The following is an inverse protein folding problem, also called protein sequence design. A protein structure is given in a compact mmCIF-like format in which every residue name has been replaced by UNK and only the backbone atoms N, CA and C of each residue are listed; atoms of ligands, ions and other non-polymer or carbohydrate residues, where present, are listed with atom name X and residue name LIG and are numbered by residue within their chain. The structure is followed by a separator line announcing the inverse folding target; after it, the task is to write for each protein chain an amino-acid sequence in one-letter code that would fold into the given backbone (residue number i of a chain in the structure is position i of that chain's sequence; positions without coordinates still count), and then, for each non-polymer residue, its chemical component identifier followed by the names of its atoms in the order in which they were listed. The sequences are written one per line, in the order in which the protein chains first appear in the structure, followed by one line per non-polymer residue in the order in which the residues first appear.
data_IF_830111114021
#
_entry.id   IF_830111114021
#
_cell.length_a   1.000
_cell.length_b   1.000
_cell.length_c   1.000
_cell.angle_alpha   90.00
_cell.angle_beta   90.00
_cell.angle_gamma   90.00
#
_symmetry.space_group_name_H-M   'P 1'
#
loop_
_entity.id
_entity.type
_entity.pdbx_description
1 polymer ?
#
# COMPACT_ATOMS: atom_id res chain seq x y z
N UNK A 1 24.18 -12.83 2.82
CA UNK A 1 23.01 -12.71 2.73
C UNK A 1 22.65 -11.06 3.13
N UNK A 2 22.38 -10.37 1.63
CA UNK A 2 21.91 -8.83 2.36
C UNK A 2 21.19 -8.90 2.57
N UNK A 3 20.74 -8.85 3.80
CA UNK A 3 19.31 -8.41 4.19
C UNK A 3 18.21 -7.11 3.58
N UNK A 4 17.65 -8.29 3.09
CA UNK A 4 16.54 -7.53 2.15
C UNK A 4 15.03 -6.99 2.91
N UNK A 5 15.63 -5.51 3.62
CA UNK A 5 14.86 -5.12 4.74
C UNK A 5 13.88 -4.39 4.22
N UNK A 6 12.76 -4.84 4.86
CA UNK A 6 11.27 -3.92 4.42
C UNK A 6 11.37 -2.56 4.56
N UNK A 7 10.55 -1.63 3.37
CA UNK A 7 10.82 -0.47 3.51
C UNK A 7 10.19 -0.02 4.79
N UNK A 8 10.90 0.54 5.61
CA UNK A 8 10.44 1.13 7.00
C UNK A 8 9.66 2.40 6.14
N UNK A 9 7.91 2.53 7.18
CA UNK A 9 6.98 3.73 7.52
C UNK A 9 6.51 3.00 8.96
N UNK A 10 5.77 4.65 8.82
CA UNK A 10 4.62 4.87 10.13
C UNK A 10 3.45 4.36 9.42
N UNK A 11 2.70 3.92 10.37
CA UNK A 11 1.49 2.80 10.76
C UNK A 11 0.46 4.30 11.36
N UNK A 12 -0.54 4.67 10.29
CA UNK A 12 -1.47 5.82 10.81
C UNK A 12 -2.67 5.05 11.16
N UNK A 13 -3.20 5.40 12.27
CA UNK A 13 -4.64 4.87 12.63
C UNK A 13 -5.90 5.42 11.70
N UNK A 14 -6.77 5.35 11.93
CA UNK A 14 -8.30 5.76 11.13
C UNK A 14 -8.08 7.37 11.69
N UNK A 15 -8.23 7.75 12.93
CA UNK A 15 -7.65 8.82 13.32
C UNK A 15 -6.87 9.81 12.86
N UNK A 16 -5.75 9.19 12.58
CA UNK A 16 -4.47 9.69 12.13
C UNK A 16 -4.92 10.29 10.70
N UNK A 17 -5.46 9.52 9.74
CA UNK A 17 -5.72 9.47 8.51
C UNK A 17 -6.95 10.11 8.24
N UNK A 18 -7.67 10.84 8.88
CA UNK A 18 -9.03 12.07 9.25
C UNK A 18 -8.16 12.96 9.10
N UNK A 19 -7.02 13.23 10.20
CA UNK A 19 -6.19 14.51 10.64
C UNK A 19 -5.04 14.54 9.43
N UNK A 20 -4.53 13.83 8.70
CA UNK A 20 -3.91 13.57 7.77
C UNK A 20 -4.31 14.21 6.10
N UNK A 21 -5.36 13.53 5.75
CA UNK A 21 -6.26 13.77 5.05
C UNK A 21 -7.41 14.93 5.01
N UNK A 22 -7.10 15.79 5.95
CA UNK A 22 -8.40 17.05 6.24
C UNK A 22 -9.62 16.48 5.69
N UNK A 23 -10.00 15.18 5.66
CA UNK A 23 -11.55 14.33 5.20
C UNK A 23 -12.14 13.84 6.53
N UNK A 24 -13.74 13.63 6.35
CA UNK A 24 -14.73 12.71 7.38
C UNK A 24 -13.85 11.68 7.01
N UNK A 25 -14.72 11.25 9.05
CA UNK A 25 -14.17 9.77 9.26
C UNK A 25 -15.03 8.54 7.87
N UNK A 26 -16.31 9.24 7.33
CA UNK A 26 -17.03 8.42 6.12
C UNK A 26 -15.79 8.43 5.10
N UNK A 27 -15.76 9.26 4.93
CA UNK A 27 -14.63 9.27 3.65
C UNK A 27 -13.34 8.83 3.39
N UNK A 28 -13.04 8.72 4.90
CA UNK A 28 -11.37 7.59 4.89
C UNK A 28 -11.95 6.45 4.60
N UNK A 29 -13.29 5.48 5.07
CA UNK A 29 -13.42 4.82 5.18
C UNK A 29 -14.02 4.17 3.95
N UNK A 30 -14.81 4.95 2.82
CA UNK A 30 -14.47 4.60 1.88
C UNK A 30 -13.32 4.84 0.48
N UNK A 31 -12.51 5.10 1.23
CA UNK A 31 -11.00 5.32 0.38
C UNK A 31 -10.42 3.85 0.94
N UNK A 32 -10.90 3.43 2.04
CA UNK A 32 -10.35 2.05 2.11
C UNK A 32 -11.08 0.61 1.50
N UNK A 33 -12.53 1.20 1.35
CA UNK A 33 -13.75 0.35 1.19
C UNK A 33 -13.55 0.33 -0.69
N UNK A 34 -12.85 1.31 -1.24
CA UNK A 34 -12.60 1.18 -2.45
C UNK A 34 -11.10 1.20 -3.02
N UNK A 35 -10.58 0.72 -2.45
CA UNK A 35 -8.75 -0.09 -2.81
C UNK A 35 -7.83 1.48 -2.73
N UNK A 36 -8.83 2.04 -2.98
CA UNK A 36 -7.64 3.75 -2.86
C UNK A 36 -5.98 3.53 -1.66
N UNK A 37 -6.56 2.82 -0.16
CA UNK A 37 -6.08 2.50 0.72
C UNK A 37 -5.92 1.11 1.17
N UNK A 38 -4.71 0.63 1.55
CA UNK A 38 -5.37 -0.83 2.07
C UNK A 38 -4.58 -0.80 3.62
N UNK A 39 -5.22 -1.50 4.24
CA UNK A 39 -4.50 -1.52 5.68
C UNK A 39 -4.62 -2.72 6.91
N UNK A 40 -4.45 -2.82 7.85
CA UNK A 40 -4.42 -4.10 8.31
C UNK A 40 -4.01 -4.07 10.10
N UNK A 41 -4.57 -5.28 10.80
CA UNK A 41 -4.71 -4.75 12.15
C UNK A 41 -3.93 -5.24 12.99
N UNK A 42 -3.09 -3.90 13.51
CA UNK A 42 -1.82 -4.19 14.50
C UNK A 42 -1.91 -4.11 15.99
N UNK A 43 -1.67 -4.58 16.55
CA UNK A 43 -1.77 -4.82 17.99
C UNK A 43 -3.26 -4.58 18.31
N UNK A 44 -4.34 -5.13 17.70
CA UNK A 44 -5.47 -5.21 17.85
C UNK A 44 -6.39 -4.15 17.08
N UNK A 45 -5.51 -2.79 16.13
CA UNK A 45 -6.12 -1.54 15.73
C UNK A 45 -5.40 -1.93 14.67
N UNK A 46 -6.55 -1.28 14.11
CA UNK A 46 -6.90 -0.89 12.09
C UNK A 46 -5.96 0.16 11.68
N UNK A 47 -4.54 -0.25 10.91
CA UNK A 47 -3.63 0.78 10.90
C UNK A 47 -3.31 0.30 9.13
N UNK A 48 -2.92 2.20 8.60
CA UNK A 48 -2.47 1.47 6.55
C UNK A 48 -0.90 2.48 7.17
N UNK A 49 -0.29 1.81 6.00
CA UNK A 49 1.09 2.58 6.05
C UNK A 49 1.18 4.22 5.41
N UNK A 50 1.64 4.91 6.41
CA UNK A 50 2.02 6.15 5.88
C UNK A 50 2.62 6.43 4.27
N UNK A 51 3.67 5.53 4.29
CA UNK A 51 4.13 5.74 2.96
C UNK A 51 2.88 5.19 1.46
N UNK A 52 1.94 5.21 2.38
CA UNK A 52 0.75 4.85 0.91
C UNK A 52 -0.35 6.37 0.31
N UNK A 53 0.53 7.31 1.43
CA UNK A 53 -0.08 9.23 1.49
C UNK A 53 0.89 9.52 0.55
N UNK A 54 0.98 10.67 -0.36
CA UNK A 54 1.68 11.80 -1.09
C UNK A 54 1.17 12.79 -0.84
N UNK A 55 1.71 13.50 -0.30
CA UNK A 55 1.06 15.40 -0.57
C UNK A 55 -0.60 15.39 0.21
N UNK A 56 -0.67 14.50 1.24
CA UNK A 56 -2.23 14.12 1.93
C UNK A 56 -3.04 13.67 1.22
N UNK A 57 -2.51 13.05 0.32
CA UNK A 57 -3.51 11.92 -0.54
C UNK A 57 -3.52 10.46 -0.92
N UNK A 58 -4.00 9.68 -1.03
CA UNK A 58 -3.40 7.99 -1.26
C UNK A 58 -2.79 8.29 -2.77
N UNK A 59 -1.36 7.86 -2.87
CA UNK A 59 -0.81 7.46 -3.78
C UNK A 59 -1.64 7.18 -5.28
N UNK A 60 -1.93 7.42 -6.23
CA UNK A 60 -2.63 7.34 -6.87
C UNK A 60 -2.27 5.89 -7.98
N UNK A 61 -1.32 5.21 -7.79
CA UNK A 61 -0.63 4.60 -8.48
C UNK A 61 -0.94 3.34 -7.72
N UNK A 62 -1.17 3.21 -6.06
CA UNK A 62 -1.51 2.21 -5.57
C UNK A 62 -2.59 1.32 -5.38
N UNK A 63 -4.05 2.22 -5.68
CA UNK A 63 -5.45 1.61 -6.31
C UNK A 63 -4.93 0.31 -7.03
N UNK A 64 -4.46 0.83 -8.51
CA UNK A 64 -4.64 -0.44 -8.96
C UNK A 64 -3.67 -1.48 -9.13
N UNK A 65 -2.78 -1.20 -7.97
CA UNK A 65 -1.76 -2.18 -7.83
C UNK A 65 -2.66 -2.93 -6.77
N UNK A 66 -3.06 -2.30 -5.54
CA UNK A 66 -4.18 -3.19 -5.10
C UNK A 66 -5.08 -4.33 -6.11
N UNK A 67 -5.84 -3.34 -6.88
CA UNK A 67 -6.61 -4.32 -7.73
C UNK A 67 -6.34 -5.76 -8.10
N UNK A 68 -4.60 -5.30 -8.91
CA UNK A 68 -4.45 -6.43 -9.46
C UNK A 68 -3.24 -7.87 -8.31
N UNK A 69 -3.32 -7.01 -7.20
CA UNK A 69 -2.89 -8.24 -6.38
C UNK A 69 -4.54 -8.83 -5.31
N UNK A 70 -5.49 -8.51 -5.44
CA UNK A 70 -6.61 -9.04 -4.89
C UNK A 70 -7.26 -9.88 -5.47
N UNK A 71 -6.80 -9.34 -7.25
CA UNK A 71 -8.05 -10.31 -8.26
C UNK A 71 -6.39 -11.78 -8.27
N UNK A 72 -5.47 -11.18 -7.70
CA UNK A 72 -4.30 -12.70 -7.97
C UNK A 72 -4.60 -13.70 -6.33
N UNK A 73 -6.10 -13.05 -5.82
CA UNK A 73 -6.04 -13.59 -4.62
C UNK A 73 -4.73 -13.39 -3.09
N UNK A 74 -4.51 -11.96 -3.26
CA UNK A 74 -3.64 -11.36 -2.01
C UNK A 74 -4.96 -11.01 -0.88
N UNK A 75 -4.87 -10.93 0.30
CA UNK A 75 -5.24 -10.90 1.18
C UNK A 75 -4.56 -9.17 1.90
N UNK A 76 -5.48 -8.35 2.48
CA UNK A 76 -4.47 -7.27 3.14
C UNK A 76 -3.26 -7.38 3.68
N UNK A 77 -2.85 -7.91 3.93
CA UNK A 77 -1.54 -8.24 5.24
C UNK A 77 -0.63 -8.85 4.00
N UNK A 78 -1.34 -9.85 3.15
CA UNK A 78 -0.13 -10.43 2.26
C UNK A 78 -0.21 -8.91 0.81
N UNK A 79 -0.48 -8.50 0.59
CA UNK A 79 -0.75 -6.95 -0.10
C UNK A 79 0.51 -5.99 0.60
N UNK A 80 0.02 -5.55 1.93
CA UNK A 80 0.81 -4.47 2.51
C UNK A 80 2.20 -5.41 2.37
N UNK A 81 3.00 -6.57 2.60
CA UNK A 81 4.22 -7.41 2.98
C UNK A 81 4.59 -6.68 1.60
N UNK A 82 3.96 -7.74 0.48
CA UNK A 82 4.34 -7.09 -1.02
C UNK A 82 4.97 -5.99 -1.28
N UNK A 83 3.79 -5.11 -0.91
CA UNK A 83 4.36 -3.51 -1.41
C UNK A 83 5.81 -3.04 -0.99
N UNK A 84 5.83 -3.60 0.44
CA UNK A 84 6.81 -2.84 1.43
C UNK A 84 8.19 -3.83 1.15
N UNK A 85 8.10 -5.25 1.18
CA UNK A 85 9.02 -6.28 0.74
C UNK A 85 9.77 -5.91 -0.30
N UNK A 86 10.86 -6.10 -0.57
CA UNK A 86 11.83 -5.37 -1.97
C UNK A 86 11.78 -7.04 -2.53
N UNK A 87 11.35 -6.58 -3.83
CA UNK A 87 10.66 -7.89 -4.83
C UNK A 87 12.01 -7.65 -6.09
N UNK A 88 12.42 -9.33 -6.46
CA UNK A 88 13.61 -9.50 -7.25
C UNK A 88 13.28 -9.18 -8.08
N UNK A 89 12.12 -9.32 -9.10
CA UNK A 89 12.33 -8.80 -10.28
C UNK A 89 12.66 -7.30 -10.79
N UNK A 90 11.84 -6.32 -9.87
CA UNK A 90 11.40 -4.57 -9.55
C UNK A 90 13.18 -4.31 -9.12
N UNK A 91 13.62 -5.25 -8.38
CA UNK A 91 14.95 -5.18 -7.68
C UNK A 91 14.88 -4.04 -6.70
N UNK A 92 13.79 -3.55 -6.13
CA UNK A 92 13.28 -3.25 -4.66
C UNK A 92 11.99 -3.16 -4.24
N UNK A 93 11.49 -2.24 -3.25
CA UNK A 93 10.25 -2.79 -2.70
C UNK A 93 9.20 -1.98 -3.53
N UNK A 94 7.90 -2.52 -4.06
CA UNK A 94 7.19 -1.88 -4.86
C UNK A 94 6.92 -0.45 -4.73
N UNK A 95 6.41 -0.54 -3.55
CA UNK A 95 6.38 1.13 -2.75
C UNK A 95 7.00 1.92 -3.59
N UNK A 96 8.33 2.10 -3.41
CA UNK A 96 9.29 3.10 -3.86
C UNK A 96 9.63 2.65 -5.17
N UNK A 97 9.31 1.72 -6.17
CA UNK A 97 8.94 1.61 -7.25
C UNK A 97 7.77 2.50 -7.83
N UNK A 98 6.57 2.53 -6.61
CA UNK A 98 5.22 3.51 -7.25
C UNK A 98 5.59 4.71 -7.00
N UNK A 99 5.85 4.81 -6.42
CA UNK A 99 6.71 6.33 -5.57
C UNK A 99 7.96 7.32 -6.27
N UNK A 100 8.95 6.34 -7.43
CA UNK A 100 9.32 6.69 -8.60
C UNK A 100 8.60 6.97 -10.19
N UNK A 101 7.20 6.61 -9.92
CA UNK A 101 6.40 6.88 -11.33
C UNK A 101 6.21 4.93 -11.76
N UNK A 102 6.89 3.94 -11.58
CA UNK A 102 7.12 2.98 -11.92
C UNK A 102 6.03 1.96 -12.06
N UNK A 103 4.80 2.71 -12.42
CA UNK A 103 3.38 1.78 -11.80
C UNK A 103 3.30 0.57 -12.79
N UNK A 104 3.85 0.94 -14.48
CA UNK A 104 3.65 -0.30 -15.40
C UNK A 104 4.80 -1.79 -15.04
N UNK A 105 5.52 -1.08 -14.58
CA UNK A 105 6.41 -2.74 -14.12
C UNK A 105 5.93 -3.36 -13.14
N UNK A 106 5.70 -2.81 -12.03
CA UNK A 106 5.01 -3.01 -10.56
C UNK A 106 4.30 -3.55 -11.06
N UNK A 107 2.75 -2.95 -11.50
CA UNK A 107 1.38 -4.06 -12.11
C UNK A 107 1.81 -4.94 -12.82
N UNK A 108 3.03 -5.08 -13.67
CA UNK A 108 3.45 -6.13 -15.16
C UNK A 108 4.16 -7.70 -13.87
N UNK A 109 4.47 -7.41 -12.92
CA UNK A 109 5.09 -8.39 -11.93
C UNK A 109 3.68 -8.67 -10.78
N UNK A 110 3.23 -7.61 -10.65
CA UNK A 110 1.95 -8.06 -9.61
C UNK A 110 1.26 -8.76 -9.99
N UNK A 111 0.83 -8.98 -11.65
CA UNK A 111 -0.07 -9.77 -12.30
C UNK A 111 0.48 -11.42 -13.12
N UNK A 112 1.97 -10.93 -12.48
CA UNK A 112 2.30 -12.53 -12.68
C UNK A 112 2.62 -13.36 -11.18
N UNK A 113 1.64 -12.99 -10.16
CA UNK A 113 1.38 -13.80 -9.17
C UNK A 113 0.21 -14.31 -9.01
N UNK A 114 -0.70 -14.39 -9.85
CA UNK A 114 -1.51 -15.03 -9.77
C UNK A 114 -1.85 -16.87 -10.44
#
# INVERSE_FOLDING_TARGET
MTENSRYATEWLTIPDLVELLDEPLGKVRRLIDENYLVGSRRDGVFKVPAVFLVDGRPLPSLRGTIIVLHDAGFDPDETIDWLLTPEETIGLAPIEALLAGRKSEVRRVAATLA
#
